data_IF_921967509268
#
_entry.id   IF_921967509268
#
_cell.length_a   1.000
_cell.length_b   1.000
_cell.length_c   1.000
_cell.angle_alpha   90.00
_cell.angle_beta   90.00
_cell.angle_gamma   90.00
#
_symmetry.space_group_name_H-M   'P 1'
#
loop_
_entity.id
_entity.type
_entity.pdbx_description
1 polymer ?
2 non-polymer ?
3 water ?
#
# COMPACT_ATOMS: atom_id res chain seq x y z
N UNK A 1 -4.24 -9.57 -15.72
CA UNK A 1 -4.98 -10.50 -14.85
C UNK A 1 -5.91 -9.67 -14.03
N UNK A 2 -6.86 -10.34 -13.42
CA UNK A 2 -7.61 -9.61 -12.42
C UNK A 2 -7.32 -10.29 -11.11
N UNK A 3 -7.03 -9.50 -10.13
CA UNK A 3 -6.64 -10.10 -8.89
C UNK A 3 -7.57 -9.54 -7.85
N UNK A 4 -8.03 -10.47 -7.06
CA UNK A 4 -8.91 -10.10 -5.98
C UNK A 4 -8.08 -10.17 -4.70
N UNK A 5 -8.62 -9.58 -3.64
CA UNK A 5 -7.75 -9.11 -2.57
C UNK A 5 -7.87 -9.91 -1.31
N UNK A 6 -8.22 -11.18 -1.47
CA UNK A 6 -8.29 -12.10 -0.33
C UNK A 6 -6.93 -12.60 0.08
N UNK A 7 -5.94 -12.37 -0.77
CA UNK A 7 -4.59 -12.77 -0.36
C UNK A 7 -3.71 -11.62 -0.74
N UNK A 8 -2.48 -11.54 -0.20
CA UNK A 8 -1.55 -10.52 -0.71
C UNK A 8 -1.48 -10.56 -2.23
N UNK A 9 -1.57 -9.42 -2.88
CA UNK A 9 -1.39 -9.45 -4.33
C UNK A 9 0.09 -9.49 -4.67
N UNK A 10 0.62 -10.70 -4.75
CA UNK A 10 2.06 -10.88 -5.07
C UNK A 10 2.31 -11.26 -6.50
N UNK A 11 3.44 -10.80 -6.99
CA UNK A 11 3.71 -11.00 -8.41
C UNK A 11 5.17 -11.37 -8.56
N UNK A 12 5.53 -11.99 -9.65
CA UNK A 12 6.96 -12.17 -9.90
C UNK A 12 7.56 -11.02 -10.71
N UNK A 13 8.71 -10.57 -10.22
CA UNK A 13 9.48 -9.60 -11.01
C UNK A 13 10.87 -10.17 -11.31
N UNK A 14 11.40 -9.78 -12.45
CA UNK A 14 12.81 -10.04 -12.73
C UNK A 14 13.50 -8.72 -12.79
N UNK A 15 14.53 -8.56 -11.99
CA UNK A 15 15.25 -7.31 -11.99
C UNK A 15 16.69 -7.74 -11.90
N UNK A 16 17.48 -7.21 -12.81
CA UNK A 16 18.92 -7.42 -12.70
C UNK A 16 19.33 -8.85 -12.80
N UNK A 17 18.55 -9.56 -13.58
CA UNK A 17 18.80 -10.98 -13.71
C UNK A 17 18.41 -11.78 -12.51
N UNK A 18 17.74 -11.17 -11.55
CA UNK A 18 17.29 -11.96 -10.42
C UNK A 18 15.79 -11.96 -10.46
N UNK A 19 15.22 -13.06 -10.01
CA UNK A 19 13.78 -13.12 -9.91
C UNK A 19 13.43 -12.93 -8.46
N UNK A 20 12.46 -12.07 -8.14
CA UNK A 20 11.94 -11.91 -6.77
C UNK A 20 10.44 -12.01 -6.82
N UNK A 21 9.80 -12.02 -5.65
CA UNK A 21 8.40 -11.62 -5.74
C UNK A 21 8.09 -10.37 -4.96
N UNK A 22 7.00 -9.73 -5.32
CA UNK A 22 6.76 -8.40 -4.80
C UNK A 22 5.27 -8.19 -4.70
N UNK A 23 4.90 -7.20 -3.94
CA UNK A 23 3.52 -6.85 -3.66
C UNK A 23 3.11 -5.70 -4.54
N UNK A 24 1.96 -5.81 -5.18
CA UNK A 24 1.44 -4.66 -5.95
C UNK A 24 0.76 -3.72 -5.03
N UNK A 25 1.33 -2.52 -4.89
CA UNK A 25 0.92 -1.73 -3.75
C UNK A 25 0.36 -0.38 -4.13
N UNK A 26 -0.97 -0.27 -4.16
CA UNK A 26 -1.56 0.99 -4.62
C UNK A 26 -1.34 2.24 -3.79
N UNK A 27 -0.96 2.05 -2.53
CA UNK A 27 -0.75 3.23 -1.67
C UNK A 27 0.70 3.71 -1.62
N UNK A 28 1.56 3.01 -2.33
CA UNK A 28 2.98 3.34 -2.25
C UNK A 28 3.30 4.21 -3.42
N UNK A 29 3.87 5.37 -3.17
CA UNK A 29 4.13 6.19 -4.36
C UNK A 29 5.25 5.65 -5.18
N UNK A 30 6.24 5.12 -4.48
CA UNK A 30 7.48 4.68 -5.12
C UNK A 30 7.68 3.19 -4.94
N UNK A 31 8.54 2.59 -5.73
CA UNK A 31 8.85 1.17 -5.57
C UNK A 31 10.03 1.00 -4.70
N UNK A 32 9.91 0.13 -3.73
CA UNK A 32 11.05 -0.05 -2.82
C UNK A 32 11.34 -1.53 -2.76
N UNK A 33 12.61 -1.84 -2.90
CA UNK A 33 13.02 -3.22 -2.96
C UNK A 33 13.99 -3.50 -1.82
N UNK A 34 14.01 -4.74 -1.35
CA UNK A 34 14.98 -5.02 -0.31
C UNK A 34 16.36 -4.96 -0.92
N UNK A 35 17.34 -4.95 -0.04
CA UNK A 35 18.72 -4.89 -0.46
C UNK A 35 19.06 -5.94 -1.47
N UNK A 36 19.76 -5.42 -2.48
CA UNK A 36 19.98 -6.14 -3.71
C UNK A 36 21.14 -5.50 -4.47
N UNK A 37 21.93 -6.36 -5.13
CA UNK A 37 23.01 -5.85 -5.96
C UNK A 37 22.43 -5.29 -7.22
N UNK A 38 22.41 -3.97 -7.27
CA UNK A 38 22.22 -3.38 -8.58
C UNK A 38 23.48 -2.63 -8.96
N UNK A 39 23.84 -2.81 -10.22
CA UNK A 39 25.00 -2.09 -10.68
C UNK A 39 24.61 -0.63 -10.88
N UNK A 40 25.62 0.23 -10.84
CA UNK A 40 25.35 1.60 -11.27
C UNK A 40 25.48 2.67 -10.22
N UNK A 41 25.01 3.83 -10.66
CA UNK A 41 25.04 5.01 -9.80
C UNK A 41 23.80 5.01 -8.96
N UNK A 42 23.88 5.67 -7.83
CA UNK A 42 22.67 5.83 -7.06
C UNK A 42 22.82 6.99 -6.12
N UNK A 43 21.67 7.55 -5.80
CA UNK A 43 21.60 8.72 -4.94
C UNK A 43 20.91 8.28 -3.67
N UNK A 44 21.42 8.70 -2.50
CA UNK A 44 20.70 8.37 -1.26
C UNK A 44 19.42 9.18 -1.12
N UNK A 45 18.35 8.53 -0.70
CA UNK A 45 17.20 9.35 -0.38
C UNK A 45 16.46 8.76 0.79
N UNK A 46 15.49 9.48 1.32
CA UNK A 46 14.74 8.92 2.43
C UNK A 46 13.29 8.88 2.04
N UNK A 47 12.60 7.86 2.51
CA UNK A 47 11.17 7.86 2.27
C UNK A 47 10.52 7.66 3.59
N UNK A 48 9.25 7.96 3.65
CA UNK A 48 8.52 7.64 4.87
C UNK A 48 7.56 6.48 4.66
N UNK A 49 7.21 5.88 5.78
CA UNK A 49 6.24 4.79 5.84
C UNK A 49 5.41 4.92 7.11
N UNK A 50 4.66 3.89 7.38
CA UNK A 50 4.11 3.92 8.73
C UNK A 50 5.25 3.42 9.56
N UNK A 51 5.46 4.03 10.70
CA UNK A 51 6.62 3.53 11.41
C UNK A 51 7.83 4.46 11.31
N UNK A 52 7.94 5.25 10.25
CA UNK A 52 9.11 6.11 10.26
C UNK A 52 9.64 6.33 8.88
N UNK A 53 10.91 6.72 8.82
CA UNK A 53 11.55 7.07 7.55
C UNK A 53 12.61 6.04 7.36
N UNK A 54 13.07 5.82 6.15
CA UNK A 54 14.21 4.92 5.95
C UNK A 54 15.06 5.50 4.88
N UNK A 55 16.36 5.29 5.01
CA UNK A 55 17.29 5.83 4.01
C UNK A 55 17.50 4.77 2.99
N UNK A 56 17.58 5.19 1.75
CA UNK A 56 17.39 4.23 0.69
C UNK A 56 18.30 4.69 -0.42
N UNK A 57 18.63 3.81 -1.36
CA UNK A 57 19.36 4.31 -2.54
C UNK A 57 18.45 4.26 -3.74
N UNK A 58 18.46 5.36 -4.47
CA UNK A 58 17.62 5.49 -5.64
C UNK A 58 18.42 5.20 -6.90
N UNK A 59 17.88 4.26 -7.70
CA UNK A 59 18.46 3.90 -8.99
C UNK A 59 17.50 4.35 -10.06
N UNK A 60 18.01 5.07 -11.04
CA UNK A 60 17.06 5.47 -12.07
C UNK A 60 17.18 4.58 -13.25
N UNK A 61 16.19 4.70 -14.11
CA UNK A 61 16.16 4.02 -15.40
C UNK A 61 16.48 2.52 -15.35
N UNK A 62 15.93 1.89 -14.31
CA UNK A 62 16.08 0.42 -14.25
C UNK A 62 14.91 -0.40 -14.82
N UNK A 63 15.31 -1.40 -15.60
CA UNK A 63 14.37 -2.26 -16.28
C UNK A 63 13.87 -3.25 -15.29
N UNK A 64 12.58 -3.44 -15.25
CA UNK A 64 11.99 -4.50 -14.45
C UNK A 64 10.96 -5.21 -15.27
N UNK A 65 10.82 -6.49 -15.06
CA UNK A 65 9.72 -7.16 -15.73
C UNK A 65 8.82 -7.65 -14.64
N UNK A 66 7.60 -7.13 -14.64
CA UNK A 66 6.63 -7.38 -13.56
C UNK A 66 5.56 -8.19 -14.20
N UNK A 67 5.40 -9.42 -13.74
CA UNK A 67 4.49 -10.35 -14.43
C UNK A 67 4.70 -10.41 -15.95
N UNK A 68 5.98 -10.34 -16.34
CA UNK A 68 6.22 -10.42 -17.78
C UNK A 68 6.12 -9.10 -18.54
N UNK A 69 5.58 -8.11 -17.84
CA UNK A 69 5.45 -6.82 -18.53
C UNK A 69 6.75 -6.08 -18.29
N UNK A 70 7.33 -5.54 -19.34
CA UNK A 70 8.53 -4.76 -19.05
C UNK A 70 8.16 -3.33 -18.76
N UNK A 71 8.90 -2.71 -17.86
CA UNK A 71 8.75 -1.28 -17.65
C UNK A 71 10.10 -0.82 -17.15
N UNK A 72 10.34 0.48 -17.26
CA UNK A 72 11.63 1.03 -16.79
C UNK A 72 11.31 2.19 -15.88
N UNK A 73 11.96 2.22 -14.72
CA UNK A 73 11.79 3.43 -13.94
C UNK A 73 12.75 3.48 -12.80
N UNK A 74 12.38 4.26 -11.81
CA UNK A 74 13.18 4.35 -10.61
C UNK A 74 12.81 3.27 -9.62
N UNK A 75 13.83 2.63 -9.08
CA UNK A 75 13.59 1.82 -7.90
C UNK A 75 14.48 2.29 -6.79
N UNK A 76 13.96 2.11 -5.58
CA UNK A 76 14.65 2.48 -4.35
C UNK A 76 14.94 1.16 -3.72
N UNK A 77 16.13 1.01 -3.17
CA UNK A 77 16.49 -0.27 -2.57
C UNK A 77 16.89 0.08 -1.16
N UNK A 78 16.48 -0.71 -0.20
CA UNK A 78 16.73 -0.26 1.15
C UNK A 78 16.11 -1.25 2.08
N UNK A 79 16.13 -0.91 3.35
CA UNK A 79 15.56 -1.85 4.33
C UNK A 79 14.02 -1.86 4.42
N UNK A 80 13.41 -2.30 3.34
CA UNK A 80 11.99 -2.58 3.46
C UNK A 80 11.82 -4.01 3.94
N UNK A 81 10.72 -4.29 4.64
CA UNK A 81 10.37 -5.69 4.97
C UNK A 81 9.93 -6.56 3.78
N UNK A 82 9.46 -5.88 2.75
CA UNK A 82 8.87 -6.60 1.63
C UNK A 82 9.04 -5.78 0.38
N UNK A 83 9.17 -6.47 -0.72
CA UNK A 83 9.40 -5.75 -1.97
C UNK A 83 8.05 -5.17 -2.35
N UNK A 84 8.01 -3.87 -2.58
CA UNK A 84 6.71 -3.30 -2.94
C UNK A 84 6.85 -2.60 -4.28
N UNK A 85 5.83 -2.78 -5.13
CA UNK A 85 5.76 -2.06 -6.41
C UNK A 85 4.72 -0.98 -6.30
N UNK A 86 5.17 0.25 -6.45
CA UNK A 86 4.30 1.38 -6.16
C UNK A 86 3.79 2.04 -7.41
N UNK A 87 3.06 3.10 -7.22
CA UNK A 87 2.39 3.65 -8.39
C UNK A 87 3.25 4.07 -9.60
N UNK A 88 4.51 4.38 -9.33
CA UNK A 88 5.38 4.70 -10.46
C UNK A 88 5.54 3.59 -11.47
N UNK A 89 5.53 2.33 -11.02
CA UNK A 89 5.61 1.29 -12.04
C UNK A 89 4.25 0.76 -12.41
N UNK A 90 3.31 0.92 -11.47
CA UNK A 90 1.95 0.41 -11.72
C UNK A 90 1.27 1.11 -12.84
N UNK A 91 1.64 2.35 -13.07
CA UNK A 91 0.99 3.02 -14.18
C UNK A 91 1.48 2.52 -15.50
N UNK A 92 2.71 2.02 -15.46
CA UNK A 92 3.33 1.56 -16.70
C UNK A 92 2.86 0.23 -17.19
N UNK A 93 2.51 -0.61 -16.24
CA UNK A 93 1.90 -1.86 -16.70
C UNK A 93 0.40 -1.76 -16.88
N UNK A 94 -0.12 -0.57 -16.67
CA UNK A 94 -1.54 -0.38 -16.89
C UNK A 94 -2.41 -0.84 -15.76
N UNK A 95 -1.88 -0.73 -14.57
CA UNK A 95 -2.64 -1.38 -13.52
C UNK A 95 -3.71 -0.48 -12.97
N UNK A 96 -4.91 -1.03 -12.84
CA UNK A 96 -6.03 -0.22 -12.38
C UNK A 96 -6.76 -0.81 -11.19
N UNK A 97 -7.48 0.05 -10.53
CA UNK A 97 -8.20 -0.45 -9.38
C UNK A 97 -9.66 -0.36 -9.73
N UNK A 98 -10.42 -1.39 -9.43
CA UNK A 98 -11.84 -1.32 -9.77
C UNK A 98 -12.63 -1.78 -8.59
N UNK A 99 -13.64 -1.01 -8.31
CA UNK A 99 -14.70 -1.35 -7.38
C UNK A 99 -15.86 -0.57 -8.00
N UNK B 1 -16.05 2.09 -9.17
CA UNK B 1 -15.72 2.75 -10.44
C UNK B 1 -14.36 2.24 -10.80
N UNK B 2 -13.79 2.73 -11.88
CA UNK B 2 -12.42 2.34 -12.16
C UNK B 2 -11.50 3.51 -11.79
N UNK B 3 -10.34 3.16 -11.28
CA UNK B 3 -9.42 4.17 -10.78
C UNK B 3 -8.08 3.89 -11.41
N UNK B 4 -7.50 4.88 -12.07
CA UNK B 4 -6.14 4.67 -12.57
C UNK B 4 -5.17 5.21 -11.52
N UNK B 5 -3.90 4.82 -11.59
CA UNK B 5 -3.00 5.13 -10.50
C UNK B 5 -2.05 6.28 -10.79
N UNK B 6 -2.48 7.17 -11.69
CA UNK B 6 -1.68 8.37 -11.94
C UNK B 6 -1.75 9.32 -10.76
N UNK B 7 -2.87 9.22 -10.06
CA UNK B 7 -2.98 10.02 -8.85
C UNK B 7 -3.10 9.06 -7.68
N UNK B 8 -2.83 9.54 -6.46
CA UNK B 8 -3.15 8.70 -5.30
C UNK B 8 -4.64 8.41 -5.26
N UNK B 9 -4.98 7.14 -5.05
CA UNK B 9 -6.39 6.76 -5.08
C UNK B 9 -7.02 6.99 -3.71
N UNK B 10 -7.55 8.20 -3.56
CA UNK B 10 -8.25 8.57 -2.33
C UNK B 10 -9.73 8.42 -2.51
N UNK B 11 -10.39 7.96 -1.45
CA UNK B 11 -11.85 7.98 -1.39
C UNK B 11 -12.29 8.74 -0.14
N UNK B 12 -13.52 9.23 -0.14
CA UNK B 12 -14.10 9.73 1.11
C UNK B 12 -14.73 8.57 1.85
N UNK B 13 -14.49 8.58 3.16
CA UNK B 13 -15.15 7.62 4.04
C UNK B 13 -15.93 8.36 5.13
N UNK B 14 -16.93 7.69 5.66
CA UNK B 14 -17.66 8.25 6.79
C UNK B 14 -17.50 7.23 7.86
N UNK B 15 -17.06 7.69 9.03
CA UNK B 15 -16.79 6.78 10.12
C UNK B 15 -16.99 7.51 11.43
N UNK B 16 -17.73 6.86 12.33
CA UNK B 16 -18.05 7.45 13.64
C UNK B 16 -18.63 8.84 13.55
N UNK B 17 -19.50 8.97 12.57
CA UNK B 17 -20.11 10.25 12.23
C UNK B 17 -19.24 11.31 11.61
N UNK B 18 -18.00 10.96 11.28
CA UNK B 18 -17.06 11.92 10.72
C UNK B 18 -16.71 11.57 9.29
N UNK B 19 -16.48 12.61 8.50
CA UNK B 19 -15.98 12.45 7.14
C UNK B 19 -14.46 12.61 7.04
N UNK B 20 -13.79 11.68 6.34
CA UNK B 20 -12.34 11.76 6.12
C UNK B 20 -12.04 11.39 4.68
N UNK B 21 -10.77 11.47 4.31
CA UNK B 21 -10.36 10.86 3.03
C UNK B 21 -9.40 9.78 3.36
N UNK B 22 -9.41 8.75 2.57
CA UNK B 22 -8.51 7.66 2.87
C UNK B 22 -7.92 7.13 1.60
N UNK B 23 -6.80 6.48 1.73
CA UNK B 23 -6.12 5.89 0.58
C UNK B 23 -6.53 4.45 0.48
N UNK B 24 -6.79 4.03 -0.74
CA UNK B 24 -7.01 2.61 -0.94
C UNK B 24 -5.69 1.90 -1.16
N UNK B 25 -5.45 0.91 -0.32
CA UNK B 25 -4.09 0.44 -0.25
C UNK B 25 -4.02 -1.06 -0.30
N UNK B 26 -3.73 -1.60 -1.49
CA UNK B 26 -3.64 -3.06 -1.62
C UNK B 26 -2.45 -3.72 -0.96
N UNK B 27 -1.49 -2.90 -0.59
CA UNK B 27 -0.38 -3.58 0.08
C UNK B 27 -0.56 -3.70 1.58
N UNK B 28 -1.72 -3.24 2.08
CA UNK B 28 -1.89 -3.15 3.53
C UNK B 28 -2.88 -4.17 4.02
N UNK B 29 -2.46 -4.95 5.00
CA UNK B 29 -3.36 -6.04 5.40
C UNK B 29 -4.56 -5.51 6.12
N UNK B 30 -4.26 -4.54 6.97
CA UNK B 30 -5.24 -3.94 7.87
C UNK B 30 -5.46 -2.50 7.49
N UNK B 31 -6.60 -1.98 7.92
CA UNK B 31 -6.95 -0.56 7.79
C UNK B 31 -6.50 0.18 9.01
N UNK B 32 -5.88 1.31 8.79
CA UNK B 32 -5.39 2.10 9.92
C UNK B 32 -5.60 3.60 9.65
N UNK B 33 -6.14 4.24 10.68
CA UNK B 33 -6.58 5.60 10.54
C UNK B 33 -5.87 6.45 11.55
N UNK B 34 -5.84 7.73 11.20
CA UNK B 34 -5.25 8.71 12.11
C UNK B 34 -6.02 8.69 13.41
N UNK B 35 -5.42 9.23 14.45
CA UNK B 35 -6.22 9.25 15.67
C UNK B 35 -7.44 10.12 15.48
N UNK B 36 -8.52 9.66 16.06
CA UNK B 36 -9.78 10.37 15.99
C UNK B 36 -10.53 9.79 17.14
N UNK B 37 -11.71 10.29 17.38
CA UNK B 37 -12.46 9.67 18.47
C UNK B 37 -13.53 8.75 17.94
N UNK B 38 -13.46 7.51 18.40
CA UNK B 38 -14.41 6.46 18.09
C UNK B 38 -14.97 6.00 19.43
N UNK B 39 -16.25 5.61 19.44
CA UNK B 39 -16.82 5.11 20.68
C UNK B 39 -16.49 3.65 20.94
N UNK B 40 -16.38 3.38 22.21
CA UNK B 40 -16.41 1.98 22.55
C UNK B 40 -15.11 1.49 23.11
N UNK B 41 -14.99 0.18 22.98
CA UNK B 41 -13.89 -0.51 23.63
C UNK B 41 -12.89 -0.82 22.55
N UNK B 42 -11.64 -0.90 22.94
CA UNK B 42 -10.60 -1.14 21.95
C UNK B 42 -9.56 -2.00 22.60
N UNK B 43 -8.62 -2.53 21.83
CA UNK B 43 -7.47 -3.12 22.52
C UNK B 43 -6.15 -2.80 21.82
N UNK B 44 -5.00 -2.79 22.55
CA UNK B 44 -3.75 -2.41 21.86
C UNK B 44 -3.30 -3.51 20.94
N UNK B 45 -2.59 -3.05 19.91
CA UNK B 45 -2.03 -3.92 18.91
C UNK B 45 -0.84 -3.10 18.50
N UNK B 46 -0.01 -3.70 17.66
CA UNK B 46 1.23 -3.10 17.20
C UNK B 46 1.35 -3.56 15.79
N UNK B 47 1.66 -2.63 14.93
CA UNK B 47 1.57 -2.88 13.50
C UNK B 47 2.91 -2.53 12.93
N UNK B 48 3.35 -3.31 11.98
CA UNK B 48 4.56 -2.92 11.29
C UNK B 48 4.29 -2.34 9.92
N UNK B 49 5.16 -1.40 9.58
CA UNK B 49 5.15 -0.77 8.27
C UNK B 49 6.58 -0.58 7.85
N UNK B 50 6.74 0.06 6.69
CA UNK B 50 8.10 0.44 6.31
C UNK B 50 8.52 1.54 7.23
N UNK B 51 9.69 1.38 7.80
CA UNK B 51 10.07 2.41 8.76
C UNK B 51 10.00 1.93 10.19
N UNK B 52 9.11 0.98 10.46
CA UNK B 52 9.10 0.50 11.82
C UNK B 52 7.74 0.02 12.22
N UNK B 53 7.53 0.01 13.51
CA UNK B 53 6.29 -0.53 14.03
C UNK B 53 5.64 0.54 14.82
N UNK B 54 4.34 0.53 14.89
CA UNK B 54 3.68 1.51 15.73
C UNK B 54 2.72 0.74 16.60
N UNK B 55 2.34 1.29 17.76
CA UNK B 55 1.24 0.66 18.50
C UNK B 55 -0.07 1.34 18.14
N UNK B 56 -1.15 0.58 17.99
CA UNK B 56 -2.41 1.18 17.56
C UNK B 56 -3.51 0.65 18.46
N UNK B 57 -4.71 1.20 18.36
CA UNK B 57 -5.79 0.54 19.08
C UNK B 57 -6.79 -0.07 18.15
N UNK B 58 -7.15 -1.27 18.52
CA UNK B 58 -7.96 -2.06 17.63
C UNK B 58 -9.38 -1.91 18.03
N UNK B 59 -10.18 -1.44 17.09
CA UNK B 59 -11.62 -1.39 17.30
C UNK B 59 -12.24 -2.41 16.40
N UNK B 60 -13.08 -3.25 16.97
CA UNK B 60 -13.68 -4.26 16.10
C UNK B 60 -15.08 -3.85 15.79
N UNK B 61 -15.59 -4.39 14.68
CA UNK B 61 -16.99 -4.18 14.31
C UNK B 61 -17.46 -2.74 14.07
N UNK B 62 -16.56 -1.92 13.49
CA UNK B 62 -16.91 -0.53 13.18
C UNK B 62 -17.60 -0.39 11.82
N UNK B 63 -18.56 0.51 11.73
CA UNK B 63 -19.19 0.74 10.44
C UNK B 63 -18.47 1.86 9.75
N UNK B 64 -18.05 1.57 8.53
CA UNK B 64 -17.44 2.57 7.66
C UNK B 64 -18.27 2.65 6.41
N UNK B 65 -18.38 3.86 5.88
CA UNK B 65 -18.84 3.96 4.49
C UNK B 65 -17.75 4.49 3.64
N UNK B 66 -17.46 3.77 2.58
CA UNK B 66 -16.30 4.09 1.75
C UNK B 66 -16.88 4.27 0.39
N UNK B 67 -16.73 5.46 -0.18
CA UNK B 67 -17.73 5.83 -1.21
C UNK B 67 -19.17 5.59 -0.69
N UNK B 68 -20.05 5.04 -1.51
CA UNK B 68 -21.38 4.84 -0.92
C UNK B 68 -21.59 3.44 -0.39
N UNK B 69 -20.48 2.75 -0.10
CA UNK B 69 -20.72 1.36 0.26
C UNK B 69 -20.31 1.20 1.70
N UNK B 70 -21.13 0.45 2.42
CA UNK B 70 -20.89 0.18 3.84
C UNK B 70 -20.12 -1.11 4.03
N UNK B 71 -19.36 -1.18 5.10
CA UNK B 71 -18.66 -2.42 5.43
C UNK B 71 -18.58 -2.37 6.93
N UNK B 72 -18.35 -3.48 7.63
CA UNK B 72 -18.14 -3.43 9.08
C UNK B 72 -16.88 -4.22 9.28
N UNK B 73 -15.96 -3.72 10.07
CA UNK B 73 -14.73 -4.50 10.18
C UNK B 73 -13.93 -4.01 11.33
N UNK B 74 -12.70 -4.53 11.41
CA UNK B 74 -11.74 -4.00 12.37
C UNK B 74 -11.05 -2.78 11.79
N UNK B 75 -10.92 -1.76 12.61
CA UNK B 75 -10.24 -0.53 12.25
C UNK B 75 -9.18 -0.30 13.30
N UNK B 76 -7.99 0.09 12.86
CA UNK B 76 -6.93 0.40 13.82
C UNK B 76 -6.74 1.89 13.83
N UNK B 77 -6.63 2.43 15.02
CA UNK B 77 -6.48 3.87 15.11
C UNK B 77 -5.14 4.12 15.73
N UNK B 78 -4.43 5.08 15.16
CA UNK B 78 -3.09 5.24 15.63
C UNK B 78 -2.35 6.22 14.77
N UNK B 79 -1.09 6.32 15.11
CA UNK B 79 -0.24 7.36 14.54
C UNK B 79 0.29 7.14 13.13
N UNK B 80 -0.64 6.91 12.22
CA UNK B 80 -0.24 6.92 10.82
C UNK B 80 -0.22 8.36 10.33
N UNK B 81 0.59 8.64 9.31
CA UNK B 81 0.44 9.87 8.52
C UNK B 81 -0.77 9.93 7.61
N UNK B 82 -1.33 8.76 7.31
CA UNK B 82 -2.38 8.84 6.30
C UNK B 82 -3.34 7.75 6.61
N UNK B 83 -4.60 8.05 6.43
CA UNK B 83 -5.55 6.97 6.62
C UNK B 83 -5.45 6.02 5.47
N UNK B 84 -5.35 4.76 5.83
CA UNK B 84 -5.14 3.66 4.87
C UNK B 84 -6.31 2.69 5.00
N UNK B 85 -6.97 2.37 3.90
CA UNK B 85 -7.91 1.23 3.92
C UNK B 85 -7.24 0.02 3.33
N UNK B 86 -7.14 -1.03 4.14
CA UNK B 86 -6.37 -2.21 3.75
C UNK B 86 -7.25 -3.33 3.25
N UNK B 87 -6.64 -4.48 3.03
CA UNK B 87 -7.41 -5.49 2.33
C UNK B 87 -8.55 -6.03 3.10
N UNK B 88 -8.43 -5.98 4.42
CA UNK B 88 -9.60 -6.38 5.22
C UNK B 88 -10.90 -5.63 4.95
N UNK B 89 -10.81 -4.39 4.52
CA UNK B 89 -12.06 -3.78 4.14
C UNK B 89 -12.27 -3.80 2.65
N UNK B 90 -11.16 -3.75 1.93
CA UNK B 90 -11.18 -3.75 0.45
C UNK B 90 -11.89 -4.94 -0.19
N UNK B 91 -11.67 -6.05 0.42
CA UNK B 91 -12.43 -7.25 0.11
C UNK B 91 -13.95 -7.13 0.23
N UNK B 92 -14.41 -6.29 1.18
CA UNK B 92 -15.85 -6.11 1.41
C UNK B 92 -16.58 -5.19 0.44
N UNK B 93 -15.84 -4.26 -0.13
CA UNK B 93 -16.48 -3.45 -1.14
C UNK B 93 -16.30 -4.02 -2.53
N UNK B 94 -15.77 -5.25 -2.55
CA UNK B 94 -15.47 -5.95 -3.80
C UNK B 94 -14.40 -5.34 -4.69
N UNK B 95 -13.39 -4.81 -4.08
CA UNK B 95 -12.37 -4.15 -4.89
C UNK B 95 -11.42 -5.12 -5.61
N UNK B 96 -11.20 -4.93 -6.91
CA UNK B 96 -10.19 -5.73 -7.62
C UNK B 96 -9.05 -4.92 -8.20
N UNK B 97 -7.97 -5.63 -8.41
CA UNK B 97 -6.85 -5.01 -9.12
C UNK B 97 -6.77 -5.64 -10.52
N UNK B 98 -6.60 -4.83 -11.56
CA UNK B 98 -6.63 -5.35 -12.93
C UNK B 98 -5.49 -4.78 -13.71
N UNK B 99 -4.78 -5.65 -14.36
CA UNK B 99 -3.79 -5.32 -15.39
C UNK B 99 -3.89 -6.53 -16.31
X LIG C 1 4.37 1.61 5.41
X LIG C 1 1.17 1.56 0.65
X LIG C 1 0.90 -1.01 1.70
X LIG C 1 3.61 2.13 3.37
X LIG C 1 2.84 0.24 4.58
X LIG C 1 3.62 1.34 4.47
X LIG C 1 4.71 3.07 3.21
X LIG C 1 2.48 2.29 2.42
X LIG C 1 2.06 1.08 1.62
X LIG C 1 1.38 0.05 2.48
X LIG C 1 2.35 -0.58 3.44
X LIG C 1 2.68 -0.37 5.91
X LIG C 1 1.33 3.05 3.12
X LIG C 1 1.74 4.45 3.51
X LIG C 1 2.10 4.74 4.85
X LIG C 1 2.60 6.02 5.18
X LIG C 1 2.75 7.01 4.17
X LIG C 1 2.38 6.72 2.84
X LIG C 1 1.86 5.44 2.50
X LIG C 1 3.54 -1.31 2.78
X LIG C 1 4.14 -2.41 3.63
X LIG C 1 3.38 -3.57 3.93
X LIG C 1 3.94 -4.61 4.69
X LIG C 1 5.28 -4.48 5.16
X LIG C 1 6.04 -3.33 4.86
X LIG C 1 5.47 -2.29 4.09
X LIG C 1 5.36 3.15 1.86
X LIG C 1 5.63 4.42 1.34
X LIG C 1 6.29 4.53 0.11
X LIG C 1 6.67 3.38 -0.61
X LIG C 1 6.39 2.10 -0.09
X LIG C 1 5.73 1.99 1.15
X LIG C 1 6.69 5.87 -0.41
X LIG C 1 6.82 6.13 -1.60
X LIG C 1 6.96 6.76 0.54
X LIG C 1 7.90 9.01 1.04
X LIG C 1 7.46 8.08 0.18
X LIG C 1 8.30 10.16 0.41
X LIG C 1 7.54 8.64 -1.41
X LIG C 1 8.18 10.15 -1.00
X LIG C 1 1.27 -0.65 6.36
X LIG C 1 1.03 -1.86 7.00
X LIG C 1 -0.27 -2.15 7.46
X LIG C 1 -1.32 -1.24 7.29
X LIG C 1 -1.07 -0.01 6.64
X LIG C 1 0.22 0.28 6.17
X LIG C 1 -0.53 -3.46 8.13
X LIG C 1 -1.62 -4.01 8.13
X LIG C 1 0.57 -3.94 8.73
X LIG C 1 1.64 -5.43 10.38
X LIG C 1 0.61 -5.14 9.57
X LIG C 1 1.39 -6.55 11.15
X LIG C 1 -0.66 -6.27 9.76
X LIG C 1 0.14 -7.17 10.94
#
# INVERSE_FOLDING_TARGET
>A
PQVTLWQRPLVTIKIGGQLKEALLDTGADDTVLEEMSLPGRWKPKMIGGIGGFIKVRQYDQILIEICGHKAIGTVLVGPTPFNVIGRNLLTQIGCTLNF
>B
PQVTLWQRPLVTIKIGGQLKEALLDTGADDTVLEEMSLPGRWKPKMIGGIGGFIKVRQYDQILIEICGHKAIGTVLVGPTPFNVIGRNLLTQIGCTLNF
>C hetero
1 XV6 O1 O4 O5 N2 N7 C1 C2 C3 C4 C5 C6 C7 C31 C32 C33 C34 C35 C36 C37 C61 C62 C63 C64 C65 C66 C67 C20 C21 C22 C23 C24 C25 C26 O26 N26 N27 C27 C28 S29 C29 C70 C71 C72 C73 C74 C75 C76 O76 N76 N77 C77 C78 S79 C79
#
